data_IF_310146481388
#
_entry.id   IF_310146481388
#
_cell.length_a   1.000
_cell.length_b   1.000
_cell.length_c   1.000
_cell.angle_alpha   90.00
_cell.angle_beta   90.00
_cell.angle_gamma   90.00
#
_symmetry.space_group_name_H-M   'P 1'
#
loop_
_entity.id
_entity.type
_entity.pdbx_description
1 polymer ?
#
# COMPACT_ATOMS: atom_id res chain seq x y z
N UNK A 1 9.75 10.45 3.78
CA UNK A 1 10.12 9.16 4.47
C UNK A 1 8.79 7.95 4.51
N UNK A 2 8.65 7.12 5.30
CA UNK A 2 7.83 6.12 5.08
C UNK A 2 7.78 5.49 6.44
N UNK A 3 6.13 5.65 6.15
CA UNK A 3 5.78 5.11 7.68
C UNK A 3 4.94 3.60 8.02
N UNK A 4 5.10 2.26 8.56
CA UNK A 4 4.73 1.33 8.32
C UNK A 4 2.40 1.83 9.22
N UNK A 5 2.14 1.05 8.28
CA UNK A 5 0.94 1.25 8.50
C UNK A 5 0.18 -0.10 9.32
N UNK A 6 0.29 -0.96 8.63
CA UNK A 6 -0.50 -2.10 9.22
C UNK A 6 0.72 -3.66 8.46
N UNK A 7 0.24 -4.64 9.20
CA UNK A 7 0.85 -6.31 9.02
C UNK A 7 -0.50 -6.76 8.16
N UNK A 8 -0.76 -7.41 7.05
CA UNK A 8 -1.82 -8.39 7.06
C UNK A 8 -1.24 -9.68 7.12
N UNK A 9 -2.29 -10.81 7.48
CA UNK A 9 -2.59 -12.31 7.63
C UNK A 9 -1.72 -12.71 7.09
N UNK A 10 -1.39 -12.42 5.48
CA UNK A 10 -0.28 -13.33 5.06
C UNK A 10 0.93 -12.55 5.12
N UNK A 11 1.00 -11.63 6.22
CA UNK A 11 2.53 -11.18 6.24
C UNK A 11 2.92 -10.06 5.59
N UNK A 12 2.31 -9.24 4.76
CA UNK A 12 2.22 -8.27 3.45
C UNK A 12 2.17 -7.24 4.56
N UNK A 13 3.21 -5.96 4.73
CA UNK A 13 3.76 -5.15 4.95
C UNK A 13 2.78 -3.81 4.09
N UNK A 14 2.09 -3.60 5.00
CA UNK A 14 1.25 -1.87 3.94
C UNK A 14 1.78 -0.40 4.46
N UNK A 15 2.40 0.01 4.00
CA UNK A 15 3.60 1.34 4.35
C UNK A 15 2.74 2.61 3.26
N UNK A 16 3.32 3.39 4.20
CA UNK A 16 2.36 4.97 3.48
C UNK A 16 3.41 6.14 3.32
N UNK A 17 3.52 6.88 2.23
CA UNK A 17 4.40 8.07 2.35
C UNK A 17 3.80 9.19 3.04
N UNK A 18 4.57 10.48 3.63
CA UNK A 18 3.37 11.70 4.20
C UNK A 18 2.74 12.31 3.28
N UNK A 19 1.54 12.53 3.50
CA UNK A 19 0.39 13.53 3.18
C UNK A 19 1.41 14.71 2.01
N UNK A 20 1.12 14.54 1.14
CA UNK A 20 2.07 15.55 -0.28
C UNK A 20 1.33 16.55 -0.27
N UNK A 21 2.08 17.79 -0.70
CA UNK A 21 1.54 19.34 -1.49
C UNK A 21 0.30 18.95 -2.09
N UNK A 22 0.45 17.83 -2.89
CA UNK A 22 -1.00 18.31 -3.61
C UNK A 22 -1.91 17.30 -3.20
N UNK A 23 -2.04 16.89 -1.89
CA UNK A 23 -2.86 15.96 -1.26
C UNK A 23 -3.06 14.59 -1.69
N UNK A 24 -1.50 14.18 -2.02
CA UNK A 24 -1.59 12.70 -2.76
C UNK A 24 -0.90 11.68 -1.02
N UNK A 25 -1.33 10.57 -1.20
CA UNK A 25 -0.50 9.64 -0.25
C UNK A 25 0.00 8.46 -1.29
N UNK A 26 1.39 7.96 -1.14
CA UNK A 26 1.69 6.69 -1.74
C UNK A 26 1.89 5.53 -0.92
N UNK A 27 0.99 4.75 -1.33
CA UNK A 27 0.97 3.41 -0.56
C UNK A 27 1.78 2.53 -0.99
N UNK A 28 2.20 1.85 -0.12
CA UNK A 28 3.44 0.77 -0.83
C UNK A 28 2.48 -0.47 -0.06
N UNK A 29 2.89 -1.76 -0.87
CA UNK A 29 2.36 -3.08 -0.23
C UNK A 29 3.25 -4.32 -0.31
N UNK A 30 4.01 -4.37 0.37
CA UNK A 30 5.45 -5.40 0.54
C UNK A 30 4.75 -6.58 0.75
N UNK A 31 5.45 -8.00 0.62
CA UNK A 31 5.72 -9.18 1.09
C UNK A 31 6.77 -9.86 0.46
N UNK A 32 7.39 -10.58 1.69
CA UNK A 32 8.85 -11.01 1.47
C UNK A 32 8.13 -12.55 0.89
N UNK A 33 8.91 -13.09 -0.48
CA UNK A 33 8.88 -14.27 -0.78
C UNK A 33 10.08 -15.13 -0.69
N UNK A 34 10.09 -16.19 -0.44
CA UNK A 34 11.47 -16.73 0.15
C UNK A 34 12.67 -16.75 -1.65
N UNK A 35 11.38 -17.43 -2.62
CA UNK A 35 11.98 -17.95 -4.40
C UNK A 35 11.58 -16.76 -4.68
N UNK A 36 10.82 -15.58 -4.67
CA UNK A 36 10.84 -14.72 -5.99
C UNK A 36 11.86 -12.89 -5.16
N UNK A 37 11.92 -13.29 -3.48
CA UNK A 37 12.88 -11.61 -3.23
C UNK A 37 11.24 -11.02 -2.67
N UNK A 38 10.95 -10.11 -3.12
CA UNK A 38 9.62 -9.18 -2.87
C UNK A 38 8.64 -8.94 -3.49
N UNK A 39 7.16 -9.49 -3.49
CA UNK A 39 6.28 -9.24 -4.04
C UNK A 39 5.89 -7.72 -4.02
N UNK A 40 5.75 -6.84 -4.69
CA UNK A 40 4.99 -5.37 -4.14
C UNK A 40 4.86 -4.39 -5.16
N UNK A 41 3.57 -4.01 -4.63
CA UNK A 41 3.06 -2.66 -5.54
C UNK A 41 2.58 -1.00 -4.74
N UNK A 42 2.29 -0.48 -5.47
CA UNK A 42 2.08 1.22 -4.92
C UNK A 42 0.71 1.52 -6.10
N UNK A 43 0.00 2.32 -4.58
CA UNK A 43 -1.07 3.06 -5.56
C UNK A 43 -1.10 4.44 -5.00
N UNK A 44 -1.45 5.42 -5.10
CA UNK A 44 -1.75 6.82 -5.14
C UNK A 44 -3.09 6.87 -4.59
N UNK A 45 -3.28 7.55 -3.43
CA UNK A 45 -4.50 8.00 -2.26
C UNK A 45 -4.86 9.70 -2.95
N UNK A 46 -5.80 10.22 -2.92
CA UNK A 46 -6.93 9.26 -2.84
C UNK A 46 -7.79 8.66 -3.99
N UNK A 47 -6.71 8.79 -4.90
CA UNK A 47 -7.86 8.17 -6.67
C UNK A 47 -7.30 6.86 -6.39
N UNK A 48 -6.70 6.12 -6.12
CA UNK A 48 -6.81 4.53 -6.03
C UNK A 48 -5.85 3.82 -6.88
N UNK A 49 -5.09 5.23 -7.78
CA UNK A 49 -4.55 4.64 -8.75
C UNK A 49 -3.08 3.47 -8.79
N UNK A 50 -2.90 2.44 -9.28
CA UNK A 50 -2.24 1.83 -9.52
C UNK A 50 -1.31 2.08 -9.77
N UNK A 51 0.36 2.27 -9.45
CA UNK A 51 1.12 2.46 -9.82
C UNK A 51 1.99 1.66 -10.67
N UNK A 52 2.31 0.69 -9.57
CA UNK A 52 3.20 -0.38 -10.09
C UNK A 52 2.78 -1.67 -9.47
N UNK A 53 2.73 -2.74 -9.96
CA UNK A 53 2.64 -4.41 -9.14
C UNK A 53 4.06 -5.05 -9.95
N UNK A 54 4.20 -6.00 -8.90
CA UNK A 54 5.79 -6.79 -9.13
C UNK A 54 5.19 -8.07 -8.21
N UNK A 55 5.06 -9.20 -9.29
CA UNK A 55 4.66 -10.33 -8.91
C UNK A 55 3.37 -11.04 -8.06
N UNK A 56 2.69 -9.85 -7.66
CA UNK A 56 1.08 -9.97 -7.25
C UNK A 56 -0.09 -10.40 -8.20
N UNK A 57 -0.83 -11.55 -7.94
CA UNK A 57 -1.68 -12.01 -8.82
C UNK A 57 -2.93 -11.16 -8.89
N UNK A 58 -3.77 -10.75 -10.26
CA UNK A 58 -4.39 -9.95 -10.32
C UNK A 58 -5.84 -10.09 -8.88
N UNK A 59 -5.99 -11.38 -8.31
CA UNK A 59 -6.69 -11.61 -6.73
C UNK A 59 -5.91 -11.03 -5.72
N UNK A 60 -4.67 -10.95 -5.76
CA UNK A 60 -3.84 -10.91 -4.49
C UNK A 60 -4.31 -9.21 -4.88
N UNK A 61 -4.09 -8.37 -5.74
CA UNK A 61 -3.45 -7.06 -5.92
C UNK A 61 -5.06 -6.16 -5.62
N UNK A 62 -6.41 -7.04 -6.26
CA UNK A 62 -7.72 -6.46 -5.71
C UNK A 62 -8.05 -6.91 -4.22
N UNK A 63 -7.08 -7.85 -3.59
CA UNK A 63 -7.51 -7.87 -2.35
C UNK A 63 -6.51 -7.18 -1.64
N UNK A 64 -6.15 -6.67 -1.68
CA UNK A 64 -4.73 -5.45 -0.88
C UNK A 64 -5.46 -4.44 -1.29
N UNK A 65 -5.82 -3.77 -2.50
CA UNK A 65 -7.01 -2.66 -3.06
C UNK A 65 -7.85 -2.55 -2.16
N UNK A 66 -8.69 -3.42 -2.19
CA UNK A 66 -10.14 -3.90 -1.27
C UNK A 66 -9.23 -3.11 0.57
N UNK A 67 -8.17 -3.45 1.03
CA UNK A 67 -7.90 -3.57 2.06
C UNK A 67 -8.05 -2.22 2.46
N UNK A 68 -6.86 -1.56 1.45
CA UNK A 68 -6.63 -0.13 1.27
C UNK A 68 -7.65 0.71 1.30
N UNK A 69 -8.45 0.12 0.20
CA UNK A 69 -10.10 1.14 0.25
C UNK A 69 -10.61 1.29 1.66
N UNK A 70 -10.50 0.06 2.27
CA UNK A 70 -11.27 0.18 3.99
C UNK A 70 -10.29 0.93 4.84
N UNK A 71 -9.20 1.47 4.76
CA UNK A 71 -8.45 1.97 5.38
C UNK A 71 -8.38 3.17 5.32
N UNK A 72 -8.44 3.94 3.93
CA UNK A 72 -7.76 4.92 3.22
C UNK A 72 -7.96 6.24 4.35
N UNK A 73 -9.09 6.59 4.77
CA UNK A 73 -9.40 7.36 5.99
C UNK A 73 -7.75 7.37 7.17
N UNK A 74 -8.09 6.65 7.64
CA UNK A 74 -7.28 6.13 8.45
C UNK A 74 -5.94 6.70 8.23
N UNK A 75 -5.30 5.79 6.81
CA UNK A 75 -3.83 5.89 6.10
C UNK A 75 -4.10 7.62 5.93
N UNK A 76 -4.48 8.20 5.46
CA UNK A 76 -4.47 9.55 4.98
C UNK A 76 -4.71 10.41 6.26
N UNK A 77 -4.94 10.08 7.48
CA UNK A 77 -4.78 10.78 8.90
C UNK A 77 -3.61 10.86 9.28
N UNK A 78 -2.53 9.15 8.90
CA UNK A 78 -1.83 8.88 9.92
C UNK A 78 -0.39 9.80 8.96
N UNK A 79 -0.89 10.19 7.66
CA UNK A 79 0.13 10.89 6.84
C UNK A 79 0.30 12.51 7.14
N UNK A 80 -0.66 12.50 7.95
CA UNK A 80 -0.70 14.30 8.51
C UNK A 80 0.04 14.51 9.49
N UNK A 81 1.50 14.20 9.27
CA UNK A 81 2.44 14.67 10.14
C UNK A 81 3.37 15.84 9.83
#
# INVERSE_FOLDING_TARGET
>A
MIYKFMTTEDNAEIVHSELKEDGTVMVYVEKPDIKDCFHHMKCLLPSYSIKEVFSFSEEETQRYMDSIKANSHLIIESSKV
#
